data_IF_256245796750
#
_entry.id   IF_256245796750
#
_cell.length_a   1.000
_cell.length_b   1.000
_cell.length_c   1.000
_cell.angle_alpha   90.00
_cell.angle_beta   90.00
_cell.angle_gamma   90.00
#
_symmetry.space_group_name_H-M   'P 1'
#
loop_
_entity.id
_entity.type
_entity.pdbx_description
1 polymer ?
#
# COMPACT_ATOMS: atom_id res chain seq x y z
N UNK A 1 -74.61 40.27 -47.08
CA UNK A 1 -74.30 41.33 -45.60
C UNK A 1 -74.41 40.69 -44.59
N UNK A 2 -73.22 41.29 -44.13
CA UNK A 2 -72.78 40.77 -42.42
C UNK A 2 -72.00 39.73 -41.83
N UNK A 3 -71.13 39.75 -41.30
CA UNK A 3 -70.12 38.47 -40.37
C UNK A 3 -70.79 38.64 -38.91
N UNK A 4 -70.33 37.00 -38.56
CA UNK A 4 -70.00 37.10 -37.22
C UNK A 4 -69.37 35.31 -37.08
N UNK A 5 -68.19 35.31 -37.23
CA UNK A 5 -67.05 35.24 -35.96
C UNK A 5 -67.65 33.81 -34.84
N UNK A 6 -67.42 32.55 -35.13
CA UNK A 6 -66.23 31.76 -34.57
C UNK A 6 -65.94 32.32 -33.49
N UNK A 7 -66.41 31.35 -32.40
CA UNK A 7 -65.74 30.72 -31.27
C UNK A 7 -66.69 29.18 -31.29
N UNK A 8 -65.62 28.07 -30.69
CA UNK A 8 -65.48 27.11 -29.69
C UNK A 8 -64.26 26.80 -29.05
N UNK A 9 -63.89 27.53 -27.81
CA UNK A 9 -63.49 27.19 -26.76
C UNK A 9 -64.18 25.94 -25.91
N UNK A 10 -63.55 24.88 -25.98
CA UNK A 10 -64.29 24.05 -25.01
C UNK A 10 -63.64 22.26 -25.13
N UNK A 11 -63.28 22.32 -26.04
CA UNK A 11 -62.37 21.03 -26.73
C UNK A 11 -60.74 20.46 -26.16
N UNK A 12 -60.30 21.13 -26.23
CA UNK A 12 -58.62 21.27 -26.18
C UNK A 12 -57.96 21.19 -25.41
N UNK A 13 -59.13 21.15 -23.77
CA UNK A 13 -58.19 20.86 -22.16
C UNK A 13 -58.53 19.51 -21.79
N UNK A 14 -59.25 18.75 -22.32
CA UNK A 14 -59.27 17.18 -21.80
C UNK A 14 -58.36 16.37 -22.48
N UNK A 15 -57.30 16.48 -23.50
CA UNK A 15 -56.76 15.39 -24.18
C UNK A 15 -54.75 15.35 -23.83
N UNK A 16 -54.92 16.58 -22.83
CA UNK A 16 -53.59 16.43 -22.06
C UNK A 16 -53.50 15.78 -20.92
N UNK A 17 -54.70 15.56 -20.64
CA UNK A 17 -54.26 14.93 -18.55
C UNK A 17 -54.53 13.10 -19.25
N UNK A 18 -55.03 12.56 -19.90
CA UNK A 18 -55.26 11.35 -20.52
C UNK A 18 -53.61 10.56 -20.59
N UNK A 19 -52.56 11.42 -20.66
CA UNK A 19 -51.39 10.91 -21.43
C UNK A 19 -50.04 10.84 -20.52
N UNK A 20 -50.32 11.50 -19.02
CA UNK A 20 -49.21 11.86 -17.93
C UNK A 20 -49.07 10.19 -17.04
N UNK A 21 -50.41 9.48 -17.20
CA UNK A 21 -50.45 8.55 -15.91
C UNK A 21 -50.23 7.03 -16.74
N UNK A 22 -49.09 6.90 -17.26
CA UNK A 22 -48.53 5.84 -18.24
C UNK A 22 -46.66 6.28 -17.74
N UNK A 23 -46.72 7.14 -17.22
CA UNK A 23 -45.15 6.55 -16.43
C UNK A 23 -45.10 5.30 -15.44
N UNK A 24 -45.10 4.17 -15.99
CA UNK A 24 -44.91 3.28 -15.10
C UNK A 24 -43.85 3.38 -13.66
N UNK A 25 -44.23 2.98 -12.65
CA UNK A 25 -43.55 3.63 -11.45
C UNK A 25 -42.42 2.42 -11.48
N UNK A 26 -41.00 3.05 -11.94
CA UNK A 26 -39.77 2.41 -12.32
C UNK A 26 -39.23 2.53 -11.16
N UNK A 27 -39.75 1.41 -10.32
CA UNK A 27 -39.05 0.53 -9.17
C UNK A 27 -38.33 1.70 -8.60
N UNK A 28 -38.44 2.47 -7.41
CA UNK A 28 -37.96 2.91 -6.23
C UNK A 28 -37.31 1.77 -5.56
N UNK A 29 -37.97 0.54 -5.75
CA UNK A 29 -37.33 -0.61 -4.94
C UNK A 29 -35.87 -1.08 -5.59
N UNK A 30 -36.01 -0.84 -7.01
CA UNK A 30 -34.94 -1.58 -7.94
C UNK A 30 -33.71 -0.13 -7.81
N UNK A 31 -33.73 0.92 -7.72
CA UNK A 31 -32.79 2.03 -7.50
C UNK A 31 -32.31 1.85 -6.13
N UNK A 32 -32.85 1.53 -4.95
CA UNK A 32 -32.70 1.11 -3.57
C UNK A 32 -31.81 -0.10 -3.48
N UNK A 33 -31.75 -1.29 -4.16
CA UNK A 33 -31.21 -2.54 -4.45
C UNK A 33 -30.31 -2.13 -5.11
N UNK A 34 -30.19 -1.55 -6.19
CA UNK A 34 -28.63 -0.65 -6.79
C UNK A 34 -27.79 0.18 -5.73
N UNK A 35 -28.39 1.00 -4.82
CA UNK A 35 -27.53 1.47 -3.68
C UNK A 35 -27.44 0.77 -2.89
N UNK A 36 -28.07 0.16 -2.42
CA UNK A 36 -27.57 -1.40 -1.65
C UNK A 36 -26.65 -2.03 -1.48
N UNK A 37 -26.61 -2.47 -3.17
CA UNK A 37 -25.30 -3.81 -3.78
C UNK A 37 -24.11 -2.95 -3.68
N UNK A 38 -24.42 -1.41 -4.31
CA UNK A 38 -23.11 -0.25 -4.31
C UNK A 38 -22.47 0.11 -2.96
N UNK A 39 -23.54 -0.04 -1.87
CA UNK A 39 -23.02 -0.09 -0.62
C UNK A 39 -22.13 -1.04 0.11
N UNK A 40 -22.78 -2.32 -0.36
CA UNK A 40 -22.29 -3.88 0.18
C UNK A 40 -21.00 -3.89 -0.28
N UNK A 41 -20.65 -3.52 -1.72
CA UNK A 41 -19.03 -3.51 -2.76
C UNK A 41 -18.40 -2.72 -2.17
N UNK A 42 -19.11 -1.37 -1.60
CA UNK A 42 -17.68 -0.70 -1.02
C UNK A 42 -17.27 -0.48 -0.01
N UNK A 43 -17.30 -2.20 1.15
CA UNK A 43 -16.49 -2.20 2.16
C UNK A 43 -15.25 -3.29 1.84
N UNK A 44 -14.88 -3.83 1.13
CA UNK A 44 -13.69 -4.70 0.76
C UNK A 44 -13.17 -4.17 -0.65
N UNK A 45 -11.71 -3.34 0.22
CA UNK A 45 -10.80 -2.47 -0.75
C UNK A 45 -9.85 -3.03 -0.62
N UNK A 46 -8.41 -3.07 -1.45
CA UNK A 46 -7.44 -3.92 -0.90
C UNK A 46 -6.66 -2.67 0.19
N UNK A 47 -6.48 -3.68 1.43
CA UNK A 47 -5.92 -2.66 2.11
C UNK A 47 -4.30 -2.50 2.33
N UNK A 48 -3.86 -3.45 1.43
CA UNK A 48 -2.22 -3.17 0.75
C UNK A 48 -2.45 -3.27 -0.79
N UNK A 49 -1.56 -1.90 -1.15
CA UNK A 49 -1.64 -1.83 -2.26
C UNK A 49 -0.22 -2.77 -2.73
N UNK A 50 -0.22 -2.92 -4.21
CA UNK A 50 1.39 -2.91 -4.84
C UNK A 50 2.15 -2.28 -4.28
N UNK A 51 1.77 -0.97 -4.17
CA UNK A 51 3.36 0.19 -3.70
C UNK A 51 3.59 -0.64 -2.27
N UNK A 52 2.37 -0.79 -0.96
CA UNK A 52 3.01 -0.83 0.05
C UNK A 52 3.81 -2.26 0.48
N UNK A 53 3.62 -3.50 -0.63
CA UNK A 53 4.52 -4.62 -0.85
C UNK A 53 5.70 -4.68 -1.13
N UNK A 54 5.79 -3.38 -2.79
CA UNK A 54 6.91 -3.35 -3.11
C UNK A 54 7.80 -2.24 -2.91
N UNK A 55 7.30 -1.34 -2.25
CA UNK A 55 8.33 -0.22 -2.04
C UNK A 55 8.47 0.46 -0.19
N UNK A 56 7.81 -0.14 0.59
CA UNK A 56 7.92 -0.49 1.60
C UNK A 56 8.80 -0.57 2.26
N UNK A 57 10.11 0.28 3.34
CA UNK A 57 11.00 -0.13 4.10
C UNK A 57 11.20 -1.44 5.07
N UNK A 58 12.72 -2.17 5.13
CA UNK A 58 12.68 -3.05 6.26
C UNK A 58 13.80 -2.94 7.11
N UNK A 59 13.79 -3.66 7.73
CA UNK A 59 15.00 -4.05 8.68
C UNK A 59 15.54 -5.50 7.65
N UNK A 60 17.08 -4.87 7.50
CA UNK A 60 17.89 -6.28 6.71
C UNK A 60 18.61 -6.65 7.45
N UNK A 61 18.47 -7.87 7.89
CA UNK A 61 19.60 -8.42 8.92
C UNK A 61 20.53 -9.54 8.62
N UNK A 62 20.74 -9.70 7.47
CA UNK A 62 21.00 -10.73 6.68
C UNK A 62 22.44 -9.81 6.01
N UNK A 63 23.25 -11.25 5.26
CA UNK A 63 24.31 -10.86 4.80
C UNK A 63 23.90 -9.73 3.20
N UNK A 64 24.80 -9.16 3.34
CA UNK A 64 24.34 -8.14 1.48
C UNK A 64 23.87 -8.94 0.82
N UNK A 65 23.60 -8.69 -0.46
CA UNK A 65 23.41 -9.70 -1.52
C UNK A 65 24.41 -9.90 -2.46
N UNK A 66 24.67 -10.61 -3.11
CA UNK A 66 25.55 -10.74 -4.57
C UNK A 66 25.27 -10.15 -5.62
N UNK A 67 24.03 -10.07 -6.50
CA UNK A 67 23.93 -9.25 -7.27
C UNK A 67 23.31 -7.83 -7.10
N UNK A 68 23.82 -6.99 -7.77
CA UNK A 68 24.18 -5.62 -8.01
C UNK A 68 23.75 -4.96 -9.13
N UNK A 69 23.00 -3.97 -9.34
CA UNK A 69 23.23 -2.78 -10.30
C UNK A 69 24.22 -2.12 -10.46
N UNK A 70 25.34 -2.54 -11.62
CA UNK A 70 26.23 -1.99 -11.87
C UNK A 70 26.62 -0.87 -12.57
N UNK A 71 25.55 -0.52 -13.52
CA UNK A 71 25.53 0.88 -14.16
C UNK A 71 24.33 0.88 -14.88
N UNK A 72 23.97 2.09 -15.84
CA UNK A 72 22.78 2.32 -16.66
C UNK A 72 23.21 2.64 -18.35
N UNK A 73 22.20 2.60 -19.08
CA UNK A 73 22.17 3.13 -20.56
C UNK A 73 22.62 4.88 -20.46
N UNK A 74 21.43 5.15 -19.97
CA UNK A 74 21.37 6.53 -19.63
C UNK A 74 22.36 7.29 -18.11
N UNK A 75 23.20 6.22 -17.62
CA UNK A 75 23.81 7.15 -16.27
C UNK A 75 24.80 8.48 -16.69
N UNK A 76 24.93 8.88 -17.78
CA UNK A 76 25.55 10.17 -18.33
C UNK A 76 24.61 11.37 -17.98
N UNK A 77 23.04 10.64 -18.38
CA UNK A 77 21.91 11.67 -18.59
C UNK A 77 21.43 12.30 -17.18
N UNK A 78 20.98 11.01 -16.07
CA UNK A 78 20.36 10.84 -15.36
C UNK A 78 21.32 9.69 -14.66
N UNK A 79 21.12 10.28 -12.89
CA UNK A 79 21.06 9.31 -11.59
C UNK A 79 20.10 8.54 -11.77
N UNK A 80 19.09 8.82 -11.42
CA UNK A 80 17.80 7.86 -11.02
C UNK A 80 17.28 6.85 -12.23
N UNK A 81 17.06 6.10 -12.19
CA UNK A 81 16.25 5.03 -13.65
C UNK A 81 14.51 5.53 -13.22
N UNK A 82 14.12 5.07 -14.50
CA UNK A 82 12.58 5.48 -14.19
C UNK A 82 11.66 3.90 -15.03
N UNK A 83 10.37 4.00 -15.23
CA UNK A 83 9.70 2.78 -15.65
C UNK A 83 10.67 2.61 -17.06
N UNK A 84 10.65 1.87 -17.40
CA UNK A 84 11.62 1.00 -18.60
C UNK A 84 12.70 1.57 -19.12
N UNK A 85 13.71 1.84 -18.40
CA UNK A 85 15.05 2.21 -18.41
C UNK A 85 15.71 0.83 -18.34
N UNK A 86 16.97 0.79 -18.88
CA UNK A 86 17.92 -0.50 -18.96
C UNK A 86 18.69 -0.19 -17.88
N UNK A 87 19.06 -1.31 -17.54
CA UNK A 87 20.75 -1.79 -16.91
C UNK A 87 21.45 -2.84 -16.39
N UNK A 88 22.58 -2.47 -15.83
CA UNK A 88 23.11 -3.54 -16.00
C UNK A 88 23.66 -4.36 -14.79
N UNK A 89 23.72 -5.48 -15.32
CA UNK A 89 23.36 -6.40 -13.53
C UNK A 89 24.63 -7.38 -13.32
N UNK A 90 25.42 -7.14 -12.43
CA UNK A 90 27.07 -7.71 -11.99
C UNK A 90 27.51 -9.56 -12.10
N UNK A 91 26.30 -10.17 -12.79
CA UNK A 91 26.03 -11.50 -13.12
C UNK A 91 25.23 -11.74 -14.14
N UNK A 92 25.41 -12.93 -14.71
CA UNK A 92 24.90 -13.65 -16.05
C UNK A 92 24.68 -14.98 -16.35
N UNK A 93 25.04 -15.19 -17.70
CA UNK A 93 24.52 -16.99 -18.03
C UNK A 93 25.49 -18.16 -17.20
N UNK A 94 26.77 -17.71 -16.49
CA UNK A 94 27.62 -18.40 -16.10
C UNK A 94 27.07 -18.38 -14.68
N UNK A 95 26.69 -17.59 -14.13
CA UNK A 95 26.29 -17.30 -12.74
C UNK A 95 24.72 -17.70 -12.70
N UNK A 96 24.18 -18.53 -13.86
CA UNK A 96 22.35 -18.68 -13.53
C UNK A 96 21.69 -17.82 -13.34
N UNK A 97 22.03 -17.18 -14.45
CA UNK A 97 20.69 -15.35 -14.75
C UNK A 97 19.82 -15.88 -16.15
N UNK A 98 18.34 -16.41 -15.89
CA UNK A 98 17.90 -16.56 -16.40
C UNK A 98 16.57 -15.32 -17.23
N UNK A 99 16.79 -15.44 -18.71
CA UNK A 99 15.46 -14.18 -18.87
C UNK A 99 14.07 -14.29 -18.95
N UNK A 100 13.57 -13.18 -18.53
CA UNK A 100 12.57 -12.88 -17.83
C UNK A 100 12.64 -13.05 -16.30
N UNK A 101 14.15 -13.52 -15.50
CA UNK A 101 13.82 -13.28 -14.10
C UNK A 101 13.61 -12.36 -13.53
N UNK A 102 13.00 -12.12 -12.97
CA UNK A 102 12.43 -10.91 -12.02
C UNK A 102 13.08 -11.25 -11.00
N UNK A 103 13.55 -9.89 -10.24
CA UNK A 103 14.21 -9.16 -8.74
C UNK A 103 13.66 -8.07 -8.37
N UNK A 104 13.46 -7.83 -7.25
CA UNK A 104 12.93 -6.67 -6.65
C UNK A 104 14.87 -6.06 -6.19
N UNK A 105 14.70 -4.38 -6.99
CA UNK A 105 15.53 -3.51 -6.37
C UNK A 105 15.53 -3.32 -4.53
N UNK A 106 16.66 -3.35 -3.90
CA UNK A 106 16.71 -2.71 -2.75
C UNK A 106 17.63 -1.92 -2.60
N UNK A 107 17.93 -0.73 -1.59
CA UNK A 107 18.49 0.32 -1.33
C UNK A 107 18.78 -0.19 0.52
N UNK A 108 20.14 -0.73 0.81
CA UNK A 108 20.57 -1.15 2.17
C UNK A 108 21.14 -0.06 2.38
N UNK A 109 21.01 1.09 3.34
CA UNK A 109 21.65 1.93 3.54
C UNK A 109 21.96 1.77 5.24
N UNK A 110 21.96 3.07 6.18
CA UNK A 110 22.72 2.78 7.03
C UNK A 110 22.45 1.91 8.24
N UNK A 111 23.27 1.65 9.44
CA UNK A 111 22.76 0.35 10.33
C UNK A 111 22.06 1.33 10.64
N UNK A 112 20.82 -0.03 12.00
CA UNK A 112 20.41 0.32 12.98
C UNK A 112 20.83 -0.59 14.25
N UNK A 113 21.44 0.50 15.15
CA UNK A 113 21.70 -0.59 16.14
C UNK A 113 20.99 -1.50 16.89
N UNK A 114 21.37 -2.72 16.90
CA UNK A 114 20.98 -4.32 17.44
C UNK A 114 20.17 -4.52 16.86
N UNK A 115 19.89 -3.69 15.19
CA UNK A 115 18.55 -4.65 14.62
C UNK A 115 18.85 -5.07 13.32
N UNK A 116 19.79 -4.15 12.47
CA UNK A 116 20.26 -4.57 11.10
C UNK A 116 20.91 -3.18 10.16
N UNK A 117 20.27 -3.62 9.16
CA UNK A 117 19.77 -1.93 8.14
C UNK A 117 19.05 -1.54 7.84
N UNK A 118 18.96 -0.58 7.82
CA UNK A 118 17.65 0.41 7.10
C UNK A 118 17.65 0.09 5.54
N UNK A 119 16.55 -0.72 5.05
CA UNK A 119 16.74 -1.23 3.44
C UNK A 119 15.18 -0.98 2.71
N UNK A 120 15.52 0.09 1.77
CA UNK A 120 14.17 0.32 0.68
C UNK A 120 14.01 -0.50 0.06
N UNK A 121 13.14 -0.54 -0.50
CA UNK A 121 12.30 -1.53 -1.37
C UNK A 121 12.17 -0.54 -2.78
N UNK A 122 12.58 -0.58 -3.97
CA UNK A 122 12.91 0.53 -5.02
C UNK A 122 12.38 0.10 -6.18
N UNK A 123 11.53 -0.81 -6.29
CA UNK A 123 10.90 -1.47 -7.07
C UNK A 123 11.12 -2.84 -8.03
N UNK A 124 10.09 -3.43 -9.02
CA UNK A 124 11.18 -4.60 -9.52
C UNK A 124 11.47 -3.94 -10.98
N UNK A 125 12.18 -4.82 -11.07
CA UNK A 125 12.72 -5.28 -12.29
C UNK A 125 12.96 -6.44 -12.80
N UNK A 126 13.30 -6.48 -14.31
CA UNK A 126 13.43 -7.91 -15.10
C UNK A 126 14.83 -7.76 -16.02
N UNK A 127 15.16 -9.18 -15.99
CA UNK A 127 16.19 -9.56 -17.21
C UNK A 127 15.85 -10.00 -18.51
N UNK A 128 16.31 -8.94 -19.82
CA UNK A 128 16.02 -9.03 -20.74
C UNK A 128 16.64 -9.78 -21.75
N UNK A 129 17.92 -9.45 -21.54
CA UNK A 129 19.41 -10.05 -22.11
C UNK A 129 20.30 -10.47 -21.31
N UNK A 130 20.84 -11.75 -21.42
CA UNK A 130 22.32 -12.00 -20.70
C UNK A 130 23.58 -11.93 -21.82
N UNK A 131 24.35 -11.85 -21.28
CA UNK A 131 25.69 -12.00 -21.84
C UNK A 131 26.23 -12.83 -20.50
N UNK A 132 27.28 -13.48 -20.82
CA UNK A 132 28.52 -14.49 -20.11
C UNK A 132 27.94 -14.09 -18.41
N UNK A 133 28.99 -13.04 -18.02
CA UNK A 133 29.21 -12.41 -16.52
C UNK A 133 28.41 -11.48 -16.51
N UNK A 134 27.37 -10.89 -17.53
CA UNK A 134 26.71 -9.39 -17.04
C UNK A 134 25.47 -9.45 -18.16
N UNK A 135 24.70 -9.26 -17.35
CA UNK A 135 23.40 -9.28 -18.30
C UNK A 135 22.33 -7.86 -18.20
N UNK A 136 21.70 -7.55 -18.65
CA UNK A 136 20.78 -6.28 -19.14
C UNK A 136 19.06 -6.33 -18.20
N UNK A 137 19.14 -6.14 -18.08
CA UNK A 137 17.80 -5.59 -16.61
C UNK A 137 16.80 -4.56 -17.38
N UNK A 138 16.18 -4.58 -17.46
CA UNK A 138 15.14 -3.20 -17.31
C UNK A 138 14.27 -2.63 -15.90
N UNK A 139 13.95 -1.49 -15.89
CA UNK A 139 12.84 -1.85 -14.83
C UNK A 139 11.35 -1.61 -15.20
N UNK A 140 10.70 -2.41 -14.14
CA UNK A 140 9.56 -2.96 -14.89
C UNK A 140 8.69 -2.00 -14.35
N UNK A 141 8.53 -1.61 -12.52
CA UNK A 141 8.07 -0.64 -12.09
C UNK A 141 8.54 0.04 -10.92
N UNK A 142 9.42 1.27 -10.79
CA UNK A 142 10.12 2.09 -10.13
C UNK A 142 9.09 2.13 -8.76
N UNK A 143 9.82 2.63 -7.41
CA UNK A 143 8.99 3.19 -6.49
C UNK A 143 9.62 4.39 -5.84
N UNK A 144 10.11 4.77 -6.92
CA UNK A 144 11.14 6.06 -6.71
C UNK A 144 12.64 5.85 -7.11
N UNK A 145 13.99 6.15 -6.52
CA UNK A 145 15.03 6.52 -7.17
C UNK A 145 15.79 5.15 -7.15
N UNK A 146 15.26 3.64 -7.91
CA UNK A 146 16.32 3.11 -8.71
C UNK A 146 17.58 3.60 -8.65
N UNK A 147 18.93 3.13 -8.65
CA UNK A 147 20.42 3.53 -8.66
C UNK A 147 21.47 2.46 -9.54
N UNK A 148 22.53 2.93 -9.79
CA UNK A 148 23.59 2.43 -9.34
C UNK A 148 23.71 1.74 -8.07
N UNK A 149 24.28 0.66 -7.91
CA UNK A 149 24.56 0.23 -6.72
C UNK A 149 23.52 -0.47 -5.87
N UNK A 150 22.44 -0.25 -6.08
CA UNK A 150 21.34 -1.21 -5.84
C UNK A 150 21.50 -2.39 -5.57
N UNK A 151 21.31 -3.08 -5.05
CA UNK A 151 21.20 -4.86 -4.55
C UNK A 151 20.15 -5.53 -5.11
N UNK A 152 20.29 -6.59 -5.77
CA UNK A 152 18.99 -6.93 -6.36
C UNK A 152 18.76 -8.71 -5.61
N UNK A 153 17.42 -8.47 -5.01
CA UNK A 153 17.23 -10.15 -4.44
C UNK A 153 16.08 -10.22 -5.19
N UNK A 154 15.99 -12.01 -5.29
CA UNK A 154 14.03 -12.89 -6.08
C UNK A 154 12.96 -11.54 -5.86
N UNK A 155 12.71 -11.97 -6.85
CA UNK A 155 10.92 -11.71 -6.21
C UNK A 155 10.21 -12.27 -6.30
N UNK A 156 9.64 -11.89 -5.11
CA UNK A 156 8.11 -12.71 -4.83
C UNK A 156 7.02 -12.13 -5.02
N UNK A 157 6.10 -13.02 -5.43
CA UNK A 157 4.81 -11.99 -5.30
C UNK A 157 3.84 -12.56 -4.63
N UNK A 158 3.77 -11.15 -3.54
CA UNK A 158 2.72 -10.99 -2.31
C UNK A 158 1.62 -11.31 -3.03
N UNK A 159 0.42 -11.94 -2.26
CA UNK A 159 -1.04 -12.32 -2.63
C UNK A 159 -1.46 -10.63 -2.16
N UNK A 160 -2.42 -10.37 -2.76
CA UNK A 160 -3.36 -8.92 -2.60
C UNK A 160 -3.99 -9.18 -0.77
N UNK A 161 -4.25 -8.46 -0.35
CA UNK A 161 -4.64 -8.33 1.07
C UNK A 161 -5.69 -7.45 1.13
N UNK A 162 -6.85 -8.31 1.15
CA UNK A 162 -8.11 -7.45 0.68
C UNK A 162 -8.73 -7.42 2.25
N UNK A 163 -9.60 -6.29 2.53
CA UNK A 163 -10.33 -6.31 3.69
C UNK A 163 -10.94 -4.85 4.06
N UNK A 164 -10.89 -4.75 5.56
CA UNK A 164 -11.64 -3.20 5.92
C UNK A 164 -10.49 -2.43 7.00
N UNK A 165 -10.51 -1.26 7.72
CA UNK A 165 -9.74 -0.99 8.83
C UNK A 165 -10.99 -1.11 9.74
N UNK A 166 -10.24 -1.77 10.79
CA UNK A 166 -11.08 -2.25 11.94
C UNK A 166 -11.20 -1.51 12.71
N UNK A 167 -10.96 0.08 12.81
CA UNK A 167 -10.25 0.59 13.89
C UNK A 167 -9.29 0.55 14.86
N UNK A 168 -9.69 1.47 15.95
CA UNK A 168 -8.75 1.08 16.99
C UNK A 168 -9.55 0.92 18.37
N UNK A 169 -9.21 0.11 19.44
CA UNK A 169 -9.69 -0.69 20.41
C UNK A 169 -8.53 0.27 21.85
N UNK A 170 -9.60 0.92 22.94
CA UNK A 170 -9.04 1.37 23.66
C UNK A 170 -9.34 0.69 24.84
N UNK A 171 -10.15 -0.77 25.12
CA UNK A 171 -10.21 -1.19 25.88
C UNK A 171 -9.19 -2.40 25.82
N UNK A 172 -8.22 -2.91 25.05
CA UNK A 172 -7.11 -3.52 25.15
C UNK A 172 -6.43 -3.27 25.89
N UNK A 173 -6.07 -4.50 26.88
CA UNK A 173 -5.25 -4.36 28.51
C UNK A 173 -4.08 -4.96 28.06
N UNK A 174 -2.91 -3.80 28.59
CA UNK A 174 -1.50 -4.94 28.37
C UNK A 174 -1.37 -5.94 28.28
N UNK A 175 -0.51 -6.75 27.54
CA UNK A 175 -0.02 -8.19 28.15
C UNK A 175 -1.56 -9.21 27.53
N UNK A 176 -2.38 -8.34 27.33
CA UNK A 176 -3.69 -9.91 26.69
C UNK A 176 -3.00 -9.91 25.40
N UNK A 177 -2.58 -9.50 24.68
CA UNK A 177 -2.27 -9.65 23.24
C UNK A 177 -0.17 -9.44 23.36
N UNK A 178 -0.18 -9.87 21.70
CA UNK A 178 1.07 -9.91 21.17
C UNK A 178 1.50 -7.97 21.32
N UNK A 179 2.52 -7.81 22.36
CA UNK A 179 2.91 -6.19 22.24
C UNK A 179 4.62 -6.15 21.31
N UNK A 180 3.92 -4.65 20.53
CA UNK A 180 5.40 -4.52 20.02
C UNK A 180 5.59 -2.98 20.58
N UNK A 181 6.66 -2.07 19.53
CA UNK A 181 6.68 -0.77 19.31
C UNK A 181 7.62 -0.27 18.14
N UNK A 182 6.54 1.17 17.90
CA UNK A 182 7.02 1.55 17.01
C UNK A 182 8.93 2.41 16.83
N UNK A 183 9.50 1.60 16.38
CA UNK A 183 11.40 1.56 16.24
C UNK A 183 11.74 3.09 15.18
N UNK A 184 11.05 2.66 13.93
CA UNK A 184 11.00 3.51 12.98
C UNK A 184 9.83 4.33 12.26
N UNK A 185 10.33 5.60 11.07
CA UNK A 185 9.49 5.98 11.02
C UNK A 185 9.57 6.61 9.22
N UNK A 186 8.80 6.04 8.67
CA UNK A 186 9.64 6.42 6.84
C UNK A 186 9.21 7.82 6.81
N UNK A 187 9.57 8.94 7.37
CA UNK A 187 9.77 10.31 7.29
C UNK A 187 10.92 11.02 8.05
N UNK A 188 11.31 12.57 7.30
CA UNK A 188 11.59 13.32 8.10
C UNK A 188 11.47 14.12 9.15
N UNK A 189 9.94 13.67 8.84
CA UNK A 189 9.46 14.69 10.55
C UNK A 189 9.19 13.93 11.66
N UNK A 190 9.88 12.48 11.46
CA UNK A 190 9.57 12.13 13.08
C UNK A 190 7.84 11.63 13.44
N UNK A 191 7.40 11.87 12.90
CA UNK A 191 5.56 11.43 12.79
C UNK A 191 4.85 11.02 11.45
N UNK A 192 4.49 10.18 11.50
CA UNK A 192 3.36 9.45 10.22
C UNK A 192 1.97 9.25 10.75
N UNK A 193 1.42 9.65 9.56
CA UNK A 193 -0.48 9.14 9.45
C UNK A 193 -1.02 8.57 8.64
N UNK A 194 -2.17 8.58 8.30
CA UNK A 194 -3.01 7.34 7.62
C UNK A 194 -1.80 7.55 6.44
N UNK A 195 -2.14 6.17 6.43
CA UNK A 195 -1.17 6.11 4.08
C UNK A 195 0.28 5.61 4.62
N UNK A 196 0.94 6.08 5.35
CA UNK A 196 2.19 6.13 5.46
C UNK A 196 2.37 4.81 6.14
N UNK A 197 3.95 4.64 5.86
CA UNK A 197 4.68 2.99 6.80
C UNK A 197 5.54 3.47 7.72
N UNK A 198 5.88 2.65 9.07
CA UNK A 198 6.43 2.65 9.93
C UNK A 198 7.08 1.41 10.36
N UNK A 199 7.90 0.87 10.74
CA UNK A 199 8.29 -0.13 11.52
C UNK A 199 8.66 -0.47 13.08
N UNK A 200 8.12 -1.57 13.25
CA UNK A 200 7.92 -2.26 14.28
C UNK A 200 8.77 -3.12 14.73
N UNK A 201 8.61 -3.37 16.49
CA UNK A 201 10.24 -4.45 16.67
C UNK A 201 9.57 -5.98 17.00
N UNK A 202 8.22 -6.59 16.71
CA UNK A 202 7.95 -7.73 16.47
C UNK A 202 7.79 -8.24 14.97
N UNK A 203 7.95 -9.23 14.78
CA UNK A 203 7.96 -9.66 13.60
C UNK A 203 7.66 -11.85 13.95
N UNK A 204 8.36 -12.37 12.61
CA UNK A 204 7.81 -13.76 12.69
C UNK A 204 8.08 -14.42 14.11
N UNK A 205 9.34 -14.18 14.44
CA UNK A 205 9.42 -15.09 15.85
C UNK A 205 8.28 -14.41 17.17
N UNK A 206 7.61 -13.53 17.25
CA UNK A 206 6.68 -13.69 18.27
C UNK A 206 5.36 -14.13 17.30
N UNK A 207 5.41 -14.03 16.14
CA UNK A 207 4.24 -14.45 15.57
C UNK A 207 3.41 -13.84 14.82
N UNK A 208 3.99 -12.47 14.45
CA UNK A 208 3.06 -11.31 13.38
C UNK A 208 3.16 -12.38 11.96
N UNK A 209 1.92 -11.47 11.50
CA UNK A 209 1.75 -11.91 10.19
C UNK A 209 1.29 -11.20 9.26
N UNK A 210 1.48 -11.32 7.69
CA UNK A 210 0.75 -9.95 6.93
C UNK A 210 -0.27 -9.77 6.90
N UNK A 211 -1.01 -8.66 6.42
CA UNK A 211 -2.36 -8.36 6.43
C UNK A 211 -3.14 -8.62 8.02
N UNK A 212 -2.39 -8.82 9.32
CA UNK A 212 -2.55 -8.54 10.71
C UNK A 212 -2.60 -7.15 10.91
N UNK A 213 -3.97 -6.67 11.56
CA UNK A 213 -4.08 -5.39 12.05
C UNK A 213 -3.62 -5.06 13.36
N UNK A 214 -3.18 -4.19 14.02
CA UNK A 214 -2.60 -3.70 16.07
C UNK A 214 -3.48 -2.07 15.71
N UNK A 215 -3.77 -2.15 17.49
CA UNK A 215 -3.74 -0.63 17.99
C UNK A 215 -2.78 -0.08 18.59
N UNK A 216 -2.47 1.30 17.58
CA UNK A 216 -1.50 2.06 18.36
C UNK A 216 -1.81 2.07 19.60
N UNK A 217 -1.27 2.96 20.32
CA UNK A 217 -1.56 3.67 21.74
C UNK A 217 -0.03 4.01 22.00
N UNK A 218 -0.60 5.49 22.93
CA UNK A 218 0.81 6.14 23.15
C UNK A 218 0.32 6.46 24.83
N UNK A 219 1.43 6.46 25.55
CA UNK A 219 1.21 6.87 26.76
C UNK A 219 2.21 7.89 27.18
N UNK A 220 1.42 8.95 27.50
CA UNK A 220 1.92 10.42 27.87
C UNK A 220 2.59 10.47 29.01
N UNK A 221 2.23 9.55 29.98
CA UNK A 221 3.83 9.32 31.50
C UNK A 221 3.36 8.26 31.77
N UNK A 222 4.04 7.68 32.56
CA UNK A 222 4.06 6.31 33.16
C UNK A 222 2.89 5.93 34.43
N UNK A 223 2.36 7.69 34.50
CA UNK A 223 1.34 7.08 35.55
C UNK A 223 0.27 7.76 35.07
N UNK A 224 -0.53 7.85 33.80
CA UNK A 224 -1.17 7.75 33.50
C UNK A 224 -1.75 5.99 32.18
N UNK A 225 -2.90 6.12 32.19
CA UNK A 225 -3.61 5.11 31.29
C UNK A 225 -2.76 5.44 29.78
N UNK A 226 -2.50 4.46 29.15
CA UNK A 226 -2.73 4.80 27.54
C UNK A 226 -3.59 4.79 26.52
N UNK A 227 -3.65 5.53 26.07
CA UNK A 227 -4.76 5.59 25.15
C UNK A 227 -4.47 4.93 23.50
N UNK A 228 -5.41 4.32 22.86
CA UNK A 228 -5.66 4.15 21.35
C UNK A 228 -5.65 5.42 20.90
N UNK A 229 -5.07 5.96 20.21
CA UNK A 229 -4.25 6.46 19.24
C UNK A 229 -4.83 6.20 17.28
N UNK A 230 -4.48 5.04 16.89
CA UNK A 230 -4.72 4.67 15.44
C UNK A 230 -4.56 3.33 15.70
N UNK A 231 -4.87 2.87 14.29
CA UNK A 231 -4.41 1.47 13.77
C UNK A 231 -4.09 1.22 12.79
N UNK A 232 -2.86 0.09 12.23
CA UNK A 232 -2.28 0.03 11.74
C UNK A 232 -2.28 -1.50 11.06
N UNK A 233 -1.88 -1.93 9.90
CA UNK A 233 -2.03 -3.11 9.15
C UNK A 233 -0.30 -3.59 9.04
N UNK A 234 -0.12 -4.55 9.47
CA UNK A 234 1.43 -5.38 8.40
C UNK A 234 1.25 -4.97 7.51
N UNK A 235 2.15 -5.08 6.77
CA UNK A 235 2.47 -5.24 5.23
C UNK A 235 3.90 -6.57 5.30
N UNK A 236 4.51 -6.18 5.92
CA UNK A 236 6.03 -7.40 5.52
C UNK A 236 6.60 -7.23 6.55
N UNK A 237 7.02 -8.96 6.90
CA UNK A 237 7.36 -9.58 8.01
C UNK A 237 8.78 -9.98 8.24
N UNK A 238 9.96 -9.28 8.84
CA UNK A 238 11.24 -10.31 9.37
C UNK A 238 11.09 -10.67 10.15
N UNK A 239 12.25 -11.46 10.79
CA UNK A 239 12.67 -12.96 11.78
C UNK A 239 12.12 -11.57 12.85
N UNK A 240 12.26 -10.49 13.21
CA UNK A 240 12.33 -9.53 14.47
C UNK A 240 11.73 -8.46 14.47
N UNK A 241 11.12 -7.60 13.12
CA UNK A 241 10.53 -6.39 12.57
C UNK A 241 9.35 -6.80 11.99
N UNK A 242 8.74 -5.92 11.91
CA UNK A 242 7.57 -5.78 10.72
C UNK A 242 7.68 -4.12 10.34
N UNK A 243 6.88 -4.39 9.12
CA UNK A 243 6.54 -3.17 8.27
C UNK A 243 4.98 -2.95 8.21
N UNK A 244 4.65 -1.60 9.19
CA UNK A 244 3.40 -1.54 9.18
C UNK A 244 2.77 -0.07 8.66
N UNK A 245 1.55 -0.04 7.95
CA UNK A 245 0.89 0.39 7.27
C UNK A 245 -0.08 1.00 8.30
N UNK A 246 -0.40 2.97 8.12
CA UNK A 246 -0.93 3.39 9.40
C UNK A 246 -2.32 3.63 8.39
N UNK A 247 -3.36 3.12 8.71
CA UNK A 247 -4.69 2.77 7.97
C UNK A 247 -5.60 4.07 9.05
N UNK A 248 -5.74 4.70 9.97
CA UNK A 248 -6.36 5.37 10.78
C UNK A 248 -5.78 5.85 11.90
N UNK A 249 -5.64 7.38 12.22
CA UNK A 249 -5.47 7.38 13.58
C UNK A 249 -5.49 8.74 13.53
N UNK A 250 -6.17 9.16 15.02
CA UNK A 250 -6.84 10.60 15.83
C UNK A 250 -5.17 11.51 15.90
N UNK A 251 -4.43 10.92 16.41
CA UNK A 251 -3.12 11.29 16.77
C UNK A 251 -1.87 11.02 15.94
N UNK A 252 -0.80 11.72 15.56
CA UNK A 252 0.07 11.43 14.80
C UNK A 252 1.29 10.45 15.58
N UNK A 253 1.13 9.26 14.44
CA UNK A 253 2.36 7.79 15.37
C UNK A 253 3.60 8.41 15.24
N UNK A 254 4.10 7.93 16.39
CA UNK A 254 5.43 8.65 16.53
C UNK A 254 6.45 7.28 16.86
N UNK A 255 7.72 7.45 16.87
CA UNK A 255 9.14 6.68 17.94
C UNK A 255 8.59 6.07 18.82
N UNK A 256 8.32 4.59 19.91
CA UNK A 256 8.36 4.37 21.41
C UNK A 256 6.55 4.17 21.36
N UNK A 257 5.73 5.02 20.28
CA UNK A 257 4.12 4.50 20.82
C UNK A 257 4.40 2.67 20.74
N UNK A 258 3.67 2.13 21.29
CA UNK A 258 2.80 1.00 21.44
C UNK A 258 2.31 0.33 21.12
N UNK A 259 2.56 -0.66 19.40
CA UNK A 259 1.49 -1.58 18.74
C UNK A 259 1.29 -2.70 19.82
N UNK A 260 -0.16 -3.23 19.51
CA UNK A 260 -1.01 -4.82 20.15
C UNK A 260 -1.80 -5.05 19.11
N UNK A 261 -1.35 -6.61 18.98
CA UNK A 261 -2.53 -7.22 18.20
C UNK A 261 -4.29 -6.79 18.88
N UNK A 262 -4.88 -7.19 17.83
CA UNK A 262 -6.49 -6.98 18.04
C UNK A 262 -7.09 -8.51 18.76
#
# INVERSE_FOLDING_TARGET
>A
MKKSFFNPSGYFFLLLIGLAALVFPVSLAAQENQVQKAGIFAEEYPMLSDSDLYCSPLIWDQNLPELKIIGSEREEERAMMTDSDTFYINKGREEGLEIGQMFLAIDIGQPLLKLGFLAQKKGRVRVIRLEDHVSVGKVEKGCGDIRVGNYLIPFEEKGNVIGKDTGYDNNLKPGESLEGQVIYLDTDFNIVGSGQWALINAGEEQGMRTGQQLTVFRQKNASLPREAIGNVVVVDVQKKTATVKILSCRETVEKGDIVQVK
#
